data_IF_001738936463
#
_entry.id   IF_001738936463
#
_cell.length_a   1.000
_cell.length_b   1.000
_cell.length_c   1.000
_cell.angle_alpha   90.00
_cell.angle_beta   90.00
_cell.angle_gamma   90.00
#
_symmetry.space_group_name_H-M   'P 1'
#
loop_
_entity.id
_entity.type
_entity.pdbx_description
1 polymer ?
#
# COMPACT_ATOMS: atom_id res chain seq x y z
N UNK A 1 24.07 -18.24 20.13
CA UNK A 1 23.56 -18.25 18.34
C UNK A 1 22.63 -16.52 18.54
N UNK A 2 22.68 -15.92 17.77
CA UNK A 2 21.99 -14.57 17.47
C UNK A 2 20.43 -14.36 17.49
N UNK A 3 20.18 -13.76 18.87
CA UNK A 3 18.48 -14.41 18.59
C UNK A 3 17.64 -12.83 18.62
N UNK A 4 17.05 -12.78 17.53
CA UNK A 4 16.22 -11.18 17.48
C UNK A 4 14.68 -11.41 17.64
N UNK A 5 14.19 -10.52 18.46
CA UNK A 5 12.43 -10.31 17.94
C UNK A 5 11.87 -10.53 16.91
N UNK A 6 10.74 -11.66 16.74
CA UNK A 6 10.02 -11.72 15.09
C UNK A 6 8.43 -12.21 15.36
N UNK A 7 7.69 -11.82 14.74
CA UNK A 7 6.48 -11.89 14.37
C UNK A 7 6.44 -13.30 13.49
N UNK A 8 6.07 -14.35 14.50
CA UNK A 8 6.49 -15.78 13.34
C UNK A 8 4.68 -16.14 13.13
N UNK A 9 4.62 -16.32 12.09
CA UNK A 9 3.40 -17.29 11.73
C UNK A 9 3.36 -18.80 11.36
N UNK A 10 2.86 -19.73 12.23
CA UNK A 10 3.03 -21.21 12.06
C UNK A 10 1.55 -22.04 11.12
N UNK A 11 1.63 -23.13 10.91
CA UNK A 11 0.82 -23.74 10.73
C UNK A 11 0.63 -24.51 12.01
N UNK A 12 -1.00 -24.81 11.99
CA UNK A 12 -1.24 -25.28 12.92
C UNK A 12 -2.88 -26.13 12.47
N UNK A 13 -2.96 -27.35 13.16
CA UNK A 13 -4.03 -28.18 12.64
C UNK A 13 -5.56 -27.27 12.79
N UNK A 14 -5.80 -26.36 12.96
CA UNK A 14 -7.31 -25.15 12.78
C UNK A 14 -6.76 -24.50 11.88
N UNK A 15 -5.38 -24.21 11.12
CA UNK A 15 -5.57 -22.94 10.70
C UNK A 15 -4.01 -22.55 10.96
N UNK A 16 -3.82 -21.29 11.34
CA UNK A 16 -2.63 -20.68 11.27
C UNK A 16 -2.46 -19.58 12.99
N UNK A 17 -1.45 -19.44 13.52
CA UNK A 17 -1.50 -18.89 14.30
C UNK A 17 0.11 -18.34 14.59
N UNK A 18 0.09 -16.79 14.81
CA UNK A 18 1.10 -15.67 14.80
C UNK A 18 1.78 -15.58 16.15
N UNK A 19 2.69 -15.52 16.43
CA UNK A 19 3.41 -14.99 17.69
C UNK A 19 4.46 -14.69 18.18
N UNK A 20 4.71 -13.27 18.43
CA UNK A 20 6.14 -12.92 18.75
C UNK A 20 7.39 -13.99 19.63
N UNK A 21 8.21 -14.39 19.05
CA UNK A 21 9.21 -15.08 19.44
C UNK A 21 10.48 -14.35 19.45
N UNK A 22 11.59 -15.20 20.07
CA UNK A 22 12.95 -14.91 19.87
C UNK A 22 13.43 -15.72 18.83
N UNK A 23 13.82 -15.40 17.52
CA UNK A 23 13.89 -15.94 16.26
C UNK A 23 15.52 -16.25 15.93
N UNK A 24 16.07 -17.21 15.92
CA UNK A 24 17.50 -17.12 15.66
C UNK A 24 17.90 -17.02 13.79
N UNK A 25 18.44 -16.11 13.80
CA UNK A 25 19.51 -15.69 12.97
C UNK A 25 19.80 -16.80 11.88
N UNK A 26 20.21 -17.87 12.52
CA UNK A 26 20.52 -18.96 11.28
C UNK A 26 19.91 -19.47 10.39
N UNK A 27 17.91 -18.88 10.77
CA UNK A 27 17.00 -19.49 9.88
C UNK A 27 16.68 -18.55 9.42
N UNK A 28 16.90 -17.56 9.09
CA UNK A 28 16.93 -16.70 8.08
C UNK A 28 17.25 -17.71 6.53
N UNK A 29 16.01 -16.96 5.35
CA UNK A 29 16.15 -17.65 4.26
C UNK A 29 17.79 -17.04 3.54
N UNK A 30 17.69 -17.76 2.36
CA UNK A 30 18.84 -17.17 1.71
C UNK A 30 18.58 -15.67 1.00
N UNK A 31 19.92 -15.39 1.02
CA UNK A 31 19.65 -13.66 0.48
C UNK A 31 21.26 -12.88 0.61
N UNK A 32 21.59 -12.15 -0.23
CA UNK A 32 22.57 -11.63 -0.07
C UNK A 32 23.36 -10.29 0.70
N UNK A 33 22.24 -9.85 1.00
CA UNK A 33 22.20 -8.49 2.14
C UNK A 33 21.16 -8.79 3.15
N UNK A 34 22.26 -8.98 4.51
CA UNK A 34 21.63 -8.71 5.69
C UNK A 34 21.37 -7.16 6.35
N UNK A 35 19.67 -7.10 6.63
CA UNK A 35 19.69 -5.58 7.02
C UNK A 35 18.94 -5.74 8.20
N UNK A 36 19.67 -4.58 9.41
CA UNK A 36 19.16 -4.80 10.73
C UNK A 36 17.29 -3.20 10.06
N UNK A 37 16.39 -3.70 10.60
CA UNK A 37 15.27 -3.07 10.15
C UNK A 37 15.11 -2.24 11.55
N UNK A 38 14.88 -1.08 11.12
CA UNK A 38 14.43 0.14 12.27
C UNK A 38 12.98 0.12 11.78
N UNK A 39 11.98 0.54 10.77
CA UNK A 39 10.97 0.37 11.07
C UNK A 39 10.31 -0.68 9.54
N UNK A 40 9.12 -0.53 10.17
CA UNK A 40 8.25 -1.86 9.34
C UNK A 40 6.64 -0.92 9.49
N UNK A 41 5.50 -1.61 8.32
CA UNK A 41 4.30 -0.95 8.46
C UNK A 41 3.26 -2.11 8.53
N UNK A 42 2.15 -1.68 9.02
CA UNK A 42 0.96 -2.59 9.05
C UNK A 42 0.02 -2.50 7.60
N UNK A 43 -0.08 -3.14 6.93
CA UNK A 43 -0.98 -2.91 5.60
C UNK A 43 -1.91 -4.03 6.14
N UNK A 44 -3.23 -4.08 5.17
CA UNK A 44 -4.43 -4.62 4.91
C UNK A 44 -3.67 -6.08 4.76
N UNK A 45 -2.67 -6.47 4.10
CA UNK A 45 -2.28 -7.84 3.67
C UNK A 45 -1.53 -8.44 5.22
N UNK A 46 -0.88 -7.69 5.75
CA UNK A 46 -0.41 -8.20 6.81
C UNK A 46 -1.01 -8.65 7.74
N UNK A 47 -2.36 -7.59 8.24
CA UNK A 47 -3.69 -8.06 9.26
C UNK A 47 -4.40 -9.45 8.96
N UNK A 48 -4.61 -9.96 6.95
CA UNK A 48 -4.99 -11.20 6.73
C UNK A 48 -4.35 -11.86 7.24
N UNK A 49 -2.72 -11.81 6.82
CA UNK A 49 -1.50 -12.97 7.12
C UNK A 49 -1.66 -13.29 9.05
N UNK A 50 -1.36 -12.15 9.57
CA UNK A 50 -1.45 -12.27 11.06
C UNK A 50 -2.78 -12.83 11.96
N UNK A 51 -4.06 -12.42 11.42
CA UNK A 51 -5.54 -13.06 11.34
C UNK A 51 -5.73 -14.31 10.80
N UNK A 52 -5.16 -14.94 10.13
CA UNK A 52 -5.43 -16.44 9.25
C UNK A 52 -6.92 -15.95 8.65
N UNK A 53 -7.08 -14.77 8.25
CA UNK A 53 -8.73 -14.44 7.54
C UNK A 53 -8.58 -14.65 6.29
N UNK A 54 -7.22 -14.98 5.35
CA UNK A 54 -6.97 -15.13 4.01
C UNK A 54 -5.40 -15.58 3.86
N UNK A 55 -5.28 -16.63 2.44
CA UNK A 55 -4.05 -17.67 2.88
C UNK A 55 -3.27 -16.90 2.28
N UNK A 56 -2.59 -15.93 2.92
CA UNK A 56 -1.59 -14.97 2.76
C UNK A 56 -0.19 -15.85 2.43
N UNK A 57 0.41 -16.45 3.60
CA UNK A 57 1.37 -17.06 3.94
C UNK A 57 0.99 -18.19 3.29
N UNK A 58 2.31 -18.72 2.49
CA UNK A 58 2.59 -19.56 1.18
C UNK A 58 3.44 -20.90 1.92
N UNK A 59 4.31 -20.51 2.88
CA UNK A 59 4.73 -20.96 3.29
C UNK A 59 5.35 -21.09 5.02
N UNK A 60 5.44 -21.88 5.80
CA UNK A 60 5.86 -22.12 7.05
C UNK A 60 6.93 -22.47 7.82
N UNK A 61 7.80 -22.00 8.69
CA UNK A 61 6.84 -20.70 9.20
C UNK A 61 7.41 -19.62 8.28
N UNK A 62 6.79 -18.73 9.23
CA UNK A 62 6.94 -17.04 8.19
C UNK A 62 6.61 -15.65 9.00
N UNK A 63 8.13 -15.27 9.05
CA UNK A 63 7.64 -13.86 9.73
C UNK A 63 7.46 -12.96 8.77
N UNK A 64 6.18 -12.72 9.48
CA UNK A 64 4.90 -11.98 8.66
C UNK A 64 5.63 -10.13 8.40
N UNK A 65 5.32 -9.13 7.78
CA UNK A 65 5.35 -7.77 7.32
C UNK A 65 5.97 -8.08 5.93
N UNK A 66 5.40 -7.48 5.07
CA UNK A 66 5.47 -7.28 3.36
C UNK A 66 6.53 -6.14 3.26
N UNK A 67 7.07 -5.04 3.84
CA UNK A 67 7.92 -4.00 4.00
C UNK A 67 8.67 -3.73 5.38
N UNK A 68 9.86 -2.72 4.82
CA UNK A 68 10.67 -2.50 6.13
C UNK A 68 11.41 -1.34 4.99
N UNK A 69 12.08 -0.21 6.24
CA UNK A 69 13.29 0.50 6.20
C UNK A 69 14.36 -0.29 7.10
N UNK A 70 15.26 -0.08 6.84
CA UNK A 70 16.03 -0.26 7.49
C UNK A 70 17.62 0.18 7.16
N UNK A 71 18.76 -0.65 7.93
CA UNK A 71 20.54 -0.54 7.45
C UNK A 71 21.03 -1.68 7.07
N UNK A 72 21.69 -1.88 5.82
CA UNK A 72 22.49 -3.27 5.41
C UNK A 72 23.74 -3.24 7.09
N UNK A 73 23.20 -4.22 7.11
CA UNK A 73 24.55 -4.94 8.01
C UNK A 73 25.73 -5.66 7.16
N UNK A 74 25.39 -6.46 6.76
CA UNK A 74 26.61 -7.03 5.73
C UNK A 74 25.78 -7.38 4.45
N UNK A 75 26.78 -7.47 3.32
CA UNK A 75 26.25 -7.26 1.80
C UNK A 75 27.71 -8.23 1.21
N UNK A 76 27.02 -9.40 -0.09
CA UNK A 76 28.24 -10.06 -0.59
C UNK A 76 27.55 -9.14 -2.28
N UNK A 77 26.27 -8.27 -2.10
CA UNK A 77 26.08 -8.17 -3.79
C UNK A 77 26.94 -6.23 -4.00
N UNK A 78 27.15 -6.57 -4.87
CA UNK A 78 28.17 -5.65 -5.53
C UNK A 78 27.06 -4.01 -5.02
N UNK A 79 25.99 -3.92 -5.46
CA UNK A 79 25.12 -2.61 -5.47
C UNK A 79 25.07 -2.22 -3.57
N UNK A 80 25.73 -2.69 -2.47
CA UNK A 80 25.41 -3.03 -1.51
C UNK A 80 26.56 -3.19 -0.55
N UNK A 81 26.54 -1.62 0.45
CA UNK A 81 27.36 -1.99 1.86
C UNK A 81 27.15 -1.78 2.97
N UNK A 82 27.84 -1.99 4.32
CA UNK A 82 26.82 -1.96 5.60
C UNK A 82 27.48 -0.43 5.71
N UNK A 83 26.36 -0.15 6.57
CA UNK A 83 25.66 1.22 6.73
C UNK A 83 24.76 1.76 5.70
N UNK A 84 24.36 1.17 4.46
CA UNK A 84 23.37 1.78 3.11
C UNK A 84 22.20 2.10 3.86
N UNK A 85 21.91 3.07 3.54
CA UNK A 85 19.95 3.18 4.43
C UNK A 85 19.22 2.53 2.73
N UNK A 86 18.79 1.51 3.38
CA UNK A 86 17.26 1.17 2.49
C UNK A 86 15.71 0.79 2.52
N UNK A 87 15.27 0.49 1.69
CA UNK A 87 13.71 0.45 1.70
C UNK A 87 13.82 -0.85 0.98
N UNK A 88 12.50 -2.08 0.94
CA UNK A 88 12.20 -2.72 0.72
C UNK A 88 10.12 -2.68 0.42
N UNK A 89 9.92 -3.25 -0.47
CA UNK A 89 7.99 -3.72 -0.43
C UNK A 89 8.15 -4.76 -1.16
N UNK A 90 7.38 -5.47 -0.85
CA UNK A 90 6.58 -6.66 -2.08
C UNK A 90 7.73 -7.70 -1.90
N UNK A 91 7.90 -8.52 -3.39
CA UNK A 91 8.95 -8.69 -3.44
C UNK A 91 8.55 -10.32 -2.72
N UNK A 92 7.39 -10.86 -2.34
CA UNK A 92 6.78 -12.38 -1.45
C UNK A 92 7.23 -12.00 -0.59
N UNK A 93 8.05 -11.22 0.83
CA UNK A 93 8.19 -10.88 1.95
C UNK A 93 7.06 -10.92 2.85
N UNK A 94 6.90 -11.85 4.21
CA UNK A 94 5.90 -12.16 4.77
C UNK A 94 4.42 -13.29 3.85
N UNK A 95 5.14 -13.55 2.52
CA UNK A 95 4.37 -14.48 1.89
C UNK A 95 5.05 -15.85 1.56
N UNK A 96 5.77 -15.60 0.89
CA UNK A 96 7.02 -16.87 0.23
C UNK A 96 8.45 -16.28 0.79
N UNK A 97 8.52 -15.41 1.21
CA UNK A 97 10.10 -15.06 1.41
C UNK A 97 9.81 -14.55 3.23
N UNK A 98 11.13 -14.76 4.44
CA UNK A 98 10.05 -14.06 5.25
C UNK A 98 10.08 -12.77 4.94
N UNK A 99 9.59 -12.03 6.46
CA UNK A 99 8.90 -10.36 6.05
C UNK A 99 10.00 -9.78 7.73
N UNK A 100 9.13 -8.92 7.13
CA UNK A 100 9.64 -7.85 7.76
C UNK A 100 9.68 -7.68 9.73
N UNK A 101 8.57 -8.02 10.11
CA UNK A 101 8.29 -8.05 11.88
C UNK A 101 9.68 -8.49 12.51
N UNK A 102 10.15 -8.64 12.34
CA UNK A 102 12.23 -8.96 12.93
C UNK A 102 12.63 -7.45 12.69
N UNK A 103 13.99 -8.05 14.00
CA UNK A 103 15.03 -7.13 14.22
C UNK A 103 15.70 -7.38 13.02
N UNK A 104 15.85 -8.22 11.85
CA UNK A 104 17.01 -8.47 10.77
C UNK A 104 15.64 -9.43 9.81
N UNK A 105 16.27 -8.84 8.88
CA UNK A 105 15.75 -9.89 7.40
C UNK A 105 17.67 -9.98 6.21
N UNK A 106 17.28 -10.70 5.88
CA UNK A 106 18.21 -11.33 5.18
C UNK A 106 16.93 -11.62 3.39
N UNK A 107 18.04 -10.81 2.12
CA UNK A 107 17.38 -10.28 0.91
C UNK A 107 18.07 -10.03 0.29
N UNK A 108 17.75 -10.49 -1.31
CA UNK A 108 18.18 -10.17 -2.30
C UNK A 108 18.01 -8.73 -2.33
N UNK A 109 19.75 -8.30 -2.92
CA UNK A 109 20.30 -7.03 -3.16
C UNK A 109 19.26 -6.26 -4.32
N UNK A 110 18.79 -7.43 -5.17
CA UNK A 110 18.23 -6.92 -6.52
C UNK A 110 16.64 -6.12 -6.04
N UNK A 111 15.99 -6.57 -4.41
CA UNK A 111 14.92 -6.23 -4.47
C UNK A 111 14.64 -5.20 -3.59
N UNK A 112 16.28 -4.60 -3.03
CA UNK A 112 16.57 -3.05 -2.16
C UNK A 112 16.40 -2.09 -3.30
N UNK A 113 15.35 -0.55 -2.90
CA UNK A 113 15.95 0.96 -3.26
C UNK A 113 16.93 1.03 -1.86
N UNK A 114 17.80 2.31 -2.64
CA UNK A 114 17.96 3.12 -1.61
C UNK A 114 17.10 4.17 -1.22
N UNK A 115 16.77 4.16 0.40
CA UNK A 115 16.28 5.26 1.27
C UNK A 115 16.14 6.63 0.68
N UNK A 116 15.53 7.55 0.14
CA UNK A 116 15.85 8.85 -0.01
C UNK A 116 16.55 9.48 0.87
N UNK A 117 17.53 10.21 1.12
CA UNK A 117 18.31 11.11 1.37
C UNK A 117 17.83 12.09 2.15
N UNK A 118 16.87 12.59 2.09
CA UNK A 118 15.96 13.13 2.76
C UNK A 118 14.54 12.50 3.55
N UNK A 119 14.49 11.75 3.54
CA UNK A 119 13.67 10.57 4.64
C UNK A 119 14.36 9.71 5.68
N UNK A 120 13.61 9.72 6.83
CA UNK A 120 13.94 8.58 7.71
C UNK A 120 13.47 7.53 7.27
N UNK A 121 13.66 6.51 8.17
CA UNK A 121 13.39 5.11 7.91
C UNK A 121 12.03 4.81 8.28
N UNK A 122 11.06 5.85 9.45
CA UNK A 122 10.07 6.46 9.92
C UNK A 122 9.03 6.94 8.70
N UNK A 123 9.60 8.03 7.85
CA UNK A 123 8.87 8.06 6.75
C UNK A 123 8.75 7.48 5.59
N UNK A 124 9.49 6.84 5.45
CA UNK A 124 9.46 5.83 4.56
C UNK A 124 8.74 4.68 4.37
N UNK A 125 8.55 4.32 6.03
CA UNK A 125 7.53 3.51 6.20
C UNK A 125 6.16 4.10 6.27
N UNK A 126 6.28 4.67 6.83
CA UNK A 126 4.81 6.38 6.62
C UNK A 126 4.11 6.06 4.53
N UNK A 127 5.13 5.79 4.34
CA UNK A 127 4.60 5.71 2.84
C UNK A 127 4.51 4.44 2.49
N UNK A 128 5.70 3.90 2.91
CA UNK A 128 5.37 2.11 2.83
C UNK A 128 4.83 1.30 1.66
N UNK A 129 4.31 0.52 1.68
CA UNK A 129 3.84 -0.33 0.31
C UNK A 129 2.45 0.55 -0.21
N UNK A 130 1.44 1.03 0.80
CA UNK A 130 0.35 1.48 0.58
C UNK A 130 0.90 2.96 -0.31
N UNK A 131 1.71 3.76 0.14
CA UNK A 131 2.39 5.02 -0.59
C UNK A 131 2.81 4.98 -1.60
N UNK A 132 3.78 3.75 -1.93
CA UNK A 132 4.39 3.03 -2.90
C UNK A 132 3.10 2.61 -4.14
N UNK A 133 2.18 2.12 -3.90
CA UNK A 133 1.19 1.50 -5.11
C UNK A 133 0.43 3.02 -5.17
N UNK A 134 0.42 4.05 -4.32
CA UNK A 134 -0.42 5.15 -4.91
C UNK A 134 0.24 5.97 -5.66
N UNK A 135 1.81 6.20 -5.74
CA UNK A 135 2.68 6.66 -6.62
C UNK A 135 2.47 5.57 -7.91
N UNK A 136 2.53 4.85 -7.89
CA UNK A 136 2.43 3.80 -9.25
C UNK A 136 1.18 3.72 -9.65
N UNK A 137 -0.18 4.39 -8.87
CA UNK A 137 -1.18 4.74 -9.76
C UNK A 137 -1.54 6.45 -10.20
N UNK A 138 -0.95 7.03 -9.93
CA UNK A 138 -0.51 8.37 -10.12
C UNK A 138 0.18 8.52 -11.19
N UNK A 139 1.10 7.17 -11.39
CA UNK A 139 2.00 7.49 -12.48
C UNK A 139 1.46 6.88 -13.76
N UNK A 140 0.56 5.63 -13.55
CA UNK A 140 -0.63 5.17 -14.78
C UNK A 140 -1.43 6.47 -15.20
N UNK A 141 -1.61 6.99 -14.67
CA UNK A 141 -3.07 7.89 -14.82
C UNK A 141 -2.79 8.87 -15.22
N UNK A 142 -1.54 9.53 -15.47
CA UNK A 142 -0.25 10.61 -15.75
C UNK A 142 0.10 9.97 -17.35
N UNK A 143 0.65 9.11 -17.27
CA UNK A 143 0.98 7.90 -18.40
C UNK A 143 0.11 8.12 -18.73
N UNK A 144 -1.15 7.83 -19.31
CA UNK A 144 -2.46 7.84 -19.75
C UNK A 144 -2.88 9.32 -19.96
N UNK A 145 -2.01 10.32 -19.53
CA UNK A 145 -2.85 11.66 -20.03
C UNK A 145 -3.48 12.09 -19.43
N UNK A 146 -3.76 11.88 -18.23
CA UNK A 146 -4.48 12.36 -17.17
C UNK A 146 -3.97 13.48 -16.66
N UNK A 147 -4.40 14.81 -16.69
CA UNK A 147 -3.58 16.18 -16.04
C UNK A 147 -5.10 17.00 -15.18
N UNK A 148 -4.73 17.65 -14.44
CA UNK A 148 -5.52 18.73 -14.00
C UNK A 148 -6.79 19.14 -14.72
N UNK A 149 -6.62 19.78 -15.95
CA UNK A 149 -6.92 20.34 -16.44
C UNK A 149 -8.22 19.17 -17.14
N UNK A 150 -8.32 18.23 -17.45
CA UNK A 150 -9.27 16.67 -18.05
C UNK A 150 -10.42 16.96 -16.52
N UNK A 151 -10.33 17.74 -15.41
CA UNK A 151 -11.80 17.30 -14.26
C UNK A 151 -11.29 17.08 -13.57
N UNK A 152 -11.81 16.58 -12.27
CA UNK A 152 -11.93 15.93 -11.13
C UNK A 152 -11.82 14.39 -11.01
N UNK A 153 -10.81 13.61 -10.33
CA UNK A 153 -10.53 12.49 -10.32
C UNK A 153 -10.32 12.10 -8.57
N UNK A 154 -11.52 10.82 -8.87
CA UNK A 154 -11.84 9.96 -7.64
C UNK A 154 -11.05 9.20 -6.68
N UNK A 155 -11.02 9.13 -5.67
CA UNK A 155 -10.14 8.00 -4.99
C UNK A 155 -11.26 7.21 -4.10
N UNK A 156 -11.57 6.12 -4.28
CA UNK A 156 -12.04 4.99 -3.19
C UNK A 156 -11.29 4.60 -2.30
N UNK A 157 -12.14 4.53 -0.96
CA UNK A 157 -11.24 3.73 -0.05
C UNK A 157 -10.25 4.86 0.75
N UNK A 158 -10.84 6.44 0.66
CA UNK A 158 -10.62 7.39 0.39
C UNK A 158 -9.37 7.56 2.33
N UNK A 159 -10.04 7.46 3.29
CA UNK A 159 -9.17 7.04 4.43
C UNK A 159 -8.45 5.84 4.65
N UNK A 160 -7.96 5.02 3.99
CA UNK A 160 -7.29 3.92 4.55
C UNK A 160 -5.94 4.69 3.94
N UNK A 161 -4.92 3.57 3.88
CA UNK A 161 -3.40 3.60 3.60
C UNK A 161 -2.97 4.37 2.53
N UNK A 162 -3.78 3.53 0.94
CA UNK A 162 -3.38 3.97 -0.44
C UNK A 162 -3.86 5.35 -0.36
N UNK A 163 -5.63 4.92 -0.02
CA UNK A 163 -6.53 6.61 -0.73
C UNK A 163 -6.23 7.90 0.18
N UNK A 164 -5.36 7.64 1.00
CA UNK A 164 -4.98 9.43 2.12
C UNK A 164 -4.00 9.52 1.36
N UNK A 165 -2.92 8.63 0.87
CA UNK A 165 -1.19 9.10 0.48
C UNK A 165 -2.34 9.53 -1.18
N UNK A 166 -2.98 8.84 -1.83
CA UNK A 166 -3.21 9.17 -3.22
C UNK A 166 -3.89 10.57 -2.90
N UNK A 167 -4.84 10.88 -2.42
CA UNK A 167 -5.60 12.30 -1.76
C UNK A 167 -3.78 13.22 -1.93
N UNK A 168 -3.03 13.24 -0.94
CA UNK A 168 -2.30 14.17 -0.99
C UNK A 168 -1.57 14.31 -1.55
N UNK A 169 -0.77 13.07 -2.85
CA UNK A 169 -0.07 13.28 -3.94
C UNK A 169 -0.90 14.11 -5.16
N UNK A 170 -2.28 13.97 -5.47
CA UNK A 170 -2.93 14.38 -6.17
C UNK A 170 -3.01 15.71 -5.81
N UNK A 171 -3.31 15.88 -4.91
CA UNK A 171 -3.97 17.60 -4.92
C UNK A 171 -2.54 18.07 -4.57
N UNK A 172 -1.23 17.96 -4.19
CA UNK A 172 -0.02 18.32 -4.23
C UNK A 172 0.15 18.46 -6.15
N UNK A 173 -0.07 17.38 -7.34
CA UNK A 173 0.04 17.59 -7.66
C UNK A 173 -0.88 18.40 -8.91
N UNK A 174 -1.88 19.32 -8.35
CA UNK A 174 -3.18 20.05 -8.68
C UNK A 174 -4.30 19.82 -8.93
N UNK A 175 -4.28 17.99 -9.09
CA UNK A 175 -5.75 17.86 -9.10
C UNK A 175 -6.79 17.92 -8.26
N UNK A 176 -7.87 18.36 -8.76
CA UNK A 176 -9.33 18.22 -7.93
C UNK A 176 -10.08 17.18 -7.76
N UNK A 177 -9.12 16.70 -6.48
CA UNK A 177 -9.95 15.39 -5.60
C UNK A 177 -10.97 15.06 -5.07
N UNK A 178 -11.89 14.09 -5.22
CA UNK A 178 -13.04 14.01 -5.05
C UNK A 178 -12.89 12.33 -3.62
N UNK A 179 -13.21 12.40 -2.73
CA UNK A 179 -12.86 11.71 -1.80
C UNK A 179 -13.82 10.57 -1.38
N UNK A 180 -14.20 9.43 -2.11
CA UNK A 180 -14.93 8.49 -1.56
C UNK A 180 -14.90 7.43 -0.53
N UNK A 181 -15.59 7.60 0.77
CA UNK A 181 -15.75 7.72 1.87
C UNK A 181 -16.98 6.51 2.25
N UNK A 182 -16.32 5.58 3.20
CA UNK A 182 -17.88 5.17 3.69
C UNK A 182 -17.89 5.69 5.22
N UNK A 183 -17.10 5.97 5.67
CA UNK A 183 -16.49 6.87 7.17
C UNK A 183 -17.13 8.68 6.81
N UNK A 184 -18.33 8.85 7.06
CA UNK A 184 -18.48 10.32 6.59
C UNK A 184 -17.47 11.58 7.83
N UNK A 185 -17.55 10.88 9.34
CA UNK A 185 -16.79 11.67 10.15
C UNK A 185 -15.74 12.10 9.95
N UNK A 186 -14.31 10.51 8.42
CA UNK A 186 -13.27 11.67 8.46
C UNK A 186 -13.55 12.64 7.47
N UNK A 187 -14.13 13.37 6.90
CA UNK A 187 -14.35 14.60 5.88
C UNK A 187 -13.43 15.73 6.04
N UNK A 188 -13.27 16.21 7.58
CA UNK A 188 -12.38 16.82 7.68
C UNK A 188 -10.80 16.52 7.55
N UNK A 189 -10.47 15.42 8.06
CA UNK A 189 -9.29 14.73 7.96
C UNK A 189 -8.72 14.97 6.23
N UNK A 190 -10.26 14.14 5.15
CA UNK A 190 -9.94 14.10 4.12
C UNK A 190 -9.43 15.68 3.14
N UNK A 191 -10.07 16.61 3.55
CA UNK A 191 -10.34 18.13 3.35
C UNK A 191 -8.90 18.32 3.60
N UNK A 192 -8.05 18.34 5.03
CA UNK A 192 -7.03 18.64 5.45
C UNK A 192 -5.94 17.92 4.87
N UNK A 193 -5.91 16.53 3.85
CA UNK A 193 -5.30 16.08 2.46
C UNK A 193 -5.49 16.35 1.60
N UNK A 194 -6.34 17.48 1.13
CA UNK A 194 -6.35 17.98 -0.23
C UNK A 194 -7.89 17.72 -0.93
N UNK A 195 -8.66 17.07 -0.45
CA UNK A 195 -9.96 16.43 -0.99
C UNK A 195 -11.19 18.03 -0.91
N UNK A 196 -11.29 18.22 -2.71
CA UNK A 196 -12.25 19.22 -2.55
C UNK A 196 -13.36 18.83 -2.50
N UNK A 197 -14.35 17.82 -2.92
CA UNK A 197 -15.22 17.04 -2.10
C UNK A 197 -14.89 16.09 -1.58
N UNK A 198 -15.78 15.45 -0.62
CA UNK A 198 -16.67 14.27 0.04
C UNK A 198 -17.52 13.34 -0.51
N UNK A 199 -17.41 12.43 -1.03
CA UNK A 199 -18.42 11.14 -1.88
C UNK A 199 -18.69 10.12 -0.74
N UNK A 200 -19.98 10.06 -0.33
CA UNK A 200 -20.49 8.83 0.15
C UNK A 200 -20.36 7.48 -0.65
N UNK A 201 -19.80 6.58 0.20
CA UNK A 201 -19.91 5.38 -0.85
C UNK A 201 -21.04 4.59 -0.90
N UNK A 202 -22.03 5.56 -0.75
CA UNK A 202 -22.94 4.73 -0.81
C UNK A 202 -23.74 5.07 -2.58
N UNK A 203 -23.07 6.21 -2.79
CA UNK A 203 -23.46 6.57 -3.79
C UNK A 203 -22.90 5.48 -5.13
N UNK A 204 -21.64 4.91 -4.90
CA UNK A 204 -20.94 3.55 -5.83
C UNK A 204 -21.39 2.01 -4.92
N UNK A 205 -22.70 2.45 -4.43
CA UNK A 205 -23.11 0.80 -4.13
C UNK A 205 -24.08 0.54 -5.20
N UNK A 206 -24.54 -0.81 -4.78
CA UNK A 206 -25.43 -1.55 -5.47
C UNK A 206 -25.13 -2.12 -6.80
N UNK A 207 -26.13 -2.90 -7.85
CA UNK A 207 -25.76 -3.43 -9.10
C UNK A 207 -25.54 -1.74 -10.23
N UNK A 208 -23.42 -2.09 -10.69
CA UNK A 208 -23.53 -0.70 -11.56
C UNK A 208 -24.14 -1.20 -13.00
N UNK A 209 -24.95 0.15 -13.28
CA UNK A 209 -25.38 0.40 -14.52
C UNK A 209 -24.20 0.32 -15.98
N UNK A 210 -24.55 -0.15 -16.80
CA UNK A 210 -24.03 -0.62 -18.06
C UNK A 210 -23.24 1.05 -18.10
N UNK A 211 -23.98 2.04 -18.31
CA UNK A 211 -22.98 3.25 -18.29
C UNK A 211 -24.30 4.61 -17.24
N UNK A 212 -23.45 5.33 -16.27
CA UNK A 212 -24.12 6.27 -15.79
C UNK A 212 -23.84 7.58 -15.87
N UNK A 213 -24.38 8.67 -15.23
CA UNK A 213 -23.72 10.14 -15.83
C UNK A 213 -22.16 10.18 -15.15
N UNK A 214 -21.56 10.70 -16.17
CA UNK A 214 -20.38 10.57 -16.46
C UNK A 214 -19.91 12.09 -15.41
N UNK A 215 -18.95 11.99 -14.67
CA UNK A 215 -18.25 12.52 -13.20
C UNK A 215 -17.40 13.01 -13.18
N UNK A 216 -16.16 11.85 -13.62
CA UNK A 216 -14.80 11.87 -12.85
C UNK A 216 -13.59 11.78 -14.18
N UNK A 217 -13.07 12.05 -14.50
CA UNK A 217 -12.06 12.22 -15.71
C UNK A 217 -10.97 10.67 -15.57
N UNK A 218 -10.91 10.32 -14.05
CA UNK A 218 -10.19 9.23 -13.36
C UNK A 218 -10.33 8.86 -12.32
N UNK A 219 -9.40 7.98 -11.80
CA UNK A 219 -9.22 8.43 -10.24
C UNK A 219 -8.43 6.66 -10.15
N UNK A 220 -8.50 6.81 -8.83
CA UNK A 220 -7.51 5.35 -7.90
C UNK A 220 -8.74 4.72 -7.25
N UNK A 221 -8.81 3.15 -7.34
CA UNK A 221 -9.59 2.27 -6.59
C UNK A 221 -8.73 1.37 -6.12
N UNK A 222 -9.00 1.37 -4.78
CA UNK A 222 -8.33 0.79 -3.57
C UNK A 222 -9.65 -0.21 -3.03
N UNK A 223 -10.59 -0.58 -3.30
CA UNK A 223 -11.44 -1.19 -2.81
C UNK A 223 -12.28 -2.36 -3.72
N UNK A 224 -12.42 -2.28 -5.29
CA UNK A 224 -12.57 -3.61 -6.38
C UNK A 224 -14.11 -3.75 -6.26
N UNK A 225 -14.43 -4.50 -6.75
CA UNK A 225 -15.87 -5.30 -6.91
C UNK A 225 -17.13 -4.06 -7.28
N UNK A 226 -18.34 -4.43 -6.96
CA UNK A 226 -19.18 -3.43 -7.02
C UNK A 226 -19.16 -1.71 -7.05
N UNK A 227 -18.14 -1.60 -6.06
CA UNK A 227 -17.69 0.10 -6.26
C UNK A 227 -16.71 0.23 -7.26
N UNK A 228 -15.59 -0.25 -7.95
CA UNK A 228 -14.95 -0.11 -8.93
C UNK A 228 -15.72 -0.31 -10.34
N UNK A 229 -16.86 -1.42 -10.09
CA UNK A 229 -17.92 -1.17 -11.09
C UNK A 229 -18.94 0.06 -11.47
N UNK A 230 -19.24 0.75 -10.27
CA UNK A 230 -20.18 1.68 -10.50
C UNK A 230 -19.15 3.11 -10.83
N UNK A 231 -17.83 2.57 -10.49
CA UNK A 231 -16.50 3.94 -10.67
C UNK A 231 -16.31 3.67 -12.08
N UNK A 232 -16.52 2.98 -12.76
CA UNK A 232 -16.09 2.93 -14.30
C UNK A 232 -17.46 3.09 -14.77
N UNK A 233 -18.20 3.09 -14.51
CA UNK A 233 -19.68 3.33 -15.45
C UNK A 233 -19.98 4.64 -15.36
N UNK A 234 -19.08 5.87 -14.38
CA UNK A 234 -19.28 7.61 -13.95
C UNK A 234 -17.88 8.19 -15.04
N UNK A 235 -17.22 7.29 -15.46
CA UNK A 235 -15.91 7.59 -15.82
C UNK A 235 -16.55 8.63 -17.01
N UNK A 236 -15.40 9.57 -17.39
CA UNK A 236 -16.12 10.59 -18.66
C UNK A 236 -15.23 9.86 -20.05
N UNK A 237 -15.46 10.42 -21.20
CA UNK A 237 -14.64 9.59 -22.18
C UNK A 237 -13.44 9.81 -22.31
N UNK A 238 -12.51 8.92 -22.58
CA UNK A 238 -11.27 8.47 -22.64
C UNK A 238 -10.95 8.96 -21.07
N UNK A 239 -11.26 8.72 -20.12
CA UNK A 239 -10.81 8.71 -19.00
C UNK A 239 -10.30 7.07 -18.10
N UNK A 240 -9.82 7.12 -17.62
CA UNK A 240 -8.78 5.56 -16.89
C UNK A 240 -9.12 5.62 -14.98
N UNK A 241 -9.06 4.65 -15.06
CA UNK A 241 -9.01 4.24 -13.58
C UNK A 241 -8.04 3.04 -13.40
N UNK A 242 -7.85 3.62 -11.91
CA UNK A 242 -5.83 2.75 -11.79
C UNK A 242 -6.48 1.74 -10.53
N UNK A 243 -6.83 0.72 -10.79
CA UNK A 243 -7.70 0.02 -9.27
C UNK A 243 -5.93 -1.49 -8.81
N UNK A 244 -6.26 -0.88 -7.42
CA UNK A 244 -4.93 -1.51 -6.32
C UNK A 244 -5.46 -2.17 -5.57
N UNK A 245 -7.00 -2.21 -5.23
CA UNK A 245 -7.32 -3.06 -3.90
C UNK A 245 -8.57 -4.03 -4.36
N UNK A 246 -8.93 -4.90 -3.18
CA UNK A 246 -9.72 -5.57 -3.54
C UNK A 246 -10.61 -5.65 -1.95
N UNK A 247 -10.91 -4.76 -1.07
CA UNK A 247 -11.29 -4.73 0.06
C UNK A 247 -12.53 -5.24 -0.01
N UNK A 248 -13.72 -4.94 -1.26
CA UNK A 248 -14.72 -4.84 -1.42
C UNK A 248 -15.04 -6.29 -2.00
N UNK A 249 -13.80 -6.89 -2.71
CA UNK A 249 -14.25 -7.89 -3.26
C UNK A 249 -13.26 -8.21 -4.19
N UNK A 250 -13.20 -9.37 -5.08
CA UNK A 250 -12.11 -9.75 -6.11
C UNK A 250 -12.71 -9.89 -7.47
N UNK A 251 -14.20 -10.10 -7.69
CA UNK A 251 -15.00 -9.85 -8.67
C UNK A 251 -15.21 -8.41 -9.32
N UNK A 252 -15.55 -8.14 -10.47
CA UNK A 252 -15.77 -7.03 -11.10
C UNK A 252 -17.14 -6.86 -11.67
N UNK A 253 -18.27 -6.98 -11.14
CA UNK A 253 -19.36 -7.13 -11.73
C UNK A 253 -19.98 -6.04 -12.85
N UNK A 254 -19.10 -5.64 -13.67
CA UNK A 254 -18.78 -4.63 -14.94
C UNK A 254 -19.96 -5.20 -16.06
N UNK A 255 -20.20 -4.32 -16.80
CA UNK A 255 -20.26 -4.28 -18.36
C UNK A 255 -19.24 -3.90 -19.27
N UNK A 256 -18.77 -4.41 -20.10
CA UNK A 256 -18.22 -3.41 -21.12
C UNK A 256 -18.47 -2.32 -21.50
N UNK A 257 -19.76 -1.73 -21.53
CA UNK A 257 -19.91 -0.28 -21.77
C UNK A 257 -18.70 0.67 -21.58
N UNK A 258 -18.60 0.85 -20.47
CA UNK A 258 -17.60 2.25 -20.02
C UNK A 258 -16.22 2.17 -21.16
N UNK A 259 -16.16 0.61 -21.21
CA UNK A 259 -14.74 0.85 -22.24
C UNK A 259 -14.98 0.76 -24.00
N UNK A 260 -15.99 0.19 -24.32
CA UNK A 260 -16.24 0.34 -25.64
C UNK A 260 -16.30 1.72 -26.07
N UNK A 261 -17.74 2.58 -25.90
CA UNK A 261 -18.65 3.53 -25.82
C UNK A 261 -17.97 4.72 -25.48
N UNK A 262 -17.18 4.51 -24.04
CA UNK A 262 -16.54 5.89 -23.67
C UNK A 262 -15.07 6.12 -23.87
N UNK A 263 -14.03 4.74 -24.06
CA UNK A 263 -12.81 4.72 -23.91
C UNK A 263 -11.92 4.53 -22.73
N UNK A 264 -12.93 3.94 -22.12
CA UNK A 264 -12.34 4.34 -20.58
C UNK A 264 -11.45 3.02 -20.13
N UNK A 265 -10.41 3.30 -19.81
CA UNK A 265 -9.16 2.31 -19.86
C UNK A 265 -8.83 1.79 -18.02
N UNK A 266 -8.69 0.72 -17.83
CA UNK A 266 -8.09 -0.15 -16.48
C UNK A 266 -7.12 -0.50 -16.34
N UNK A 267 -6.55 0.24 -15.21
CA UNK A 267 -4.94 -0.49 -15.20
C UNK A 267 -5.04 -0.45 -13.94
N UNK A 268 -4.82 -2.22 -13.84
CA UNK A 268 -3.60 -3.21 -12.57
C UNK A 268 -2.63 -2.52 -12.08
N UNK A 269 -2.54 -2.32 -10.80
CA UNK A 269 -1.26 -1.52 -10.08
C UNK A 269 -1.35 -2.96 -9.27
N UNK A 270 0.37 -3.57 -9.60
CA UNK A 270 0.95 -4.51 -8.80
C UNK A 270 2.40 -3.27 -8.12
N UNK A 271 2.44 -3.57 -6.86
CA UNK A 271 3.17 -3.07 -5.95
C UNK A 271 4.11 -4.26 -5.94
N UNK A 272 3.45 -5.36 -5.82
CA UNK A 272 4.69 -6.70 -5.01
C UNK A 272 6.14 -7.09 -5.88
N UNK A 273 5.70 -7.15 -7.39
CA UNK A 273 6.24 -7.58 -8.38
C UNK A 273 7.07 -6.38 -9.26
N UNK A 274 6.58 -5.35 -9.23
CA UNK A 274 6.79 -4.12 -9.52
C UNK A 274 8.55 -4.01 -10.31
N UNK A 275 8.86 -3.85 -11.26
CA UNK A 275 10.34 -4.24 -12.11
C UNK A 275 11.10 -2.44 -10.94
N UNK A 276 12.31 -3.10 -11.12
CA UNK A 276 12.73 -2.07 -10.43
C UNK A 276 13.30 -0.31 -9.96
N UNK A 277 13.17 -0.43 -12.23
CA UNK A 277 13.35 0.68 -12.41
C UNK A 277 12.51 1.72 -12.21
N UNK A 278 10.91 1.28 -12.45
CA UNK A 278 9.47 1.77 -11.78
C UNK A 278 9.74 2.08 -10.28
N UNK A 279 9.92 0.98 -9.85
CA UNK A 279 10.24 1.58 -7.95
C UNK A 279 11.22 1.97 -8.01
N UNK A 280 11.99 2.56 -8.35
CA UNK A 280 13.12 3.99 -8.25
C UNK A 280 12.69 5.08 -8.55
N UNK A 281 12.17 5.25 -9.89
CA UNK A 281 11.06 6.37 -10.39
C UNK A 281 10.43 6.63 -9.51
N UNK A 282 9.47 5.69 -8.77
CA UNK A 282 8.15 5.77 -7.97
C UNK A 282 8.43 6.55 -6.65
N UNK A 283 9.82 6.00 -5.73
CA UNK A 283 10.43 6.38 -4.81
C UNK A 283 11.24 7.78 -5.12
N UNK A 284 11.56 7.84 -6.09
CA UNK A 284 12.25 9.54 -6.21
C UNK A 284 11.21 10.40 -6.81
N UNK A 285 9.74 10.05 -7.00
CA UNK A 285 8.99 10.55 -6.91
C UNK A 285 8.11 10.72 -5.54
N UNK A 286 8.23 10.49 -5.06
CA UNK A 286 7.60 10.46 -3.28
C UNK A 286 8.48 11.03 -2.78
N UNK A 287 9.36 11.33 -2.54
CA UNK A 287 10.57 12.42 -2.39
C UNK A 287 9.71 13.70 -2.37
N UNK A 288 9.86 13.87 -3.86
CA UNK A 288 9.46 15.40 -4.17
C UNK A 288 8.00 15.54 -4.24
N UNK A 289 7.25 14.74 -4.70
CA UNK A 289 5.90 15.19 -4.65
C UNK A 289 4.65 14.84 -3.51
N UNK A 290 5.35 14.21 -2.68
CA UNK A 290 4.41 13.94 -1.02
C UNK A 290 5.04 15.00 0.03
N UNK A 291 3.99 15.66 0.10
CA UNK A 291 3.60 16.52 1.60
C UNK A 291 4.59 16.08 2.75
N UNK A 292 5.64 16.39 3.53
CA UNK A 292 5.87 15.65 4.62
C UNK A 292 4.90 15.95 5.66
N UNK A 293 4.17 17.23 5.91
CA UNK A 293 3.29 17.35 6.46
C UNK A 293 1.99 16.83 6.81
N UNK A 294 1.13 16.62 5.62
CA UNK A 294 0.51 15.79 5.27
C UNK A 294 0.33 14.05 5.70
N UNK A 295 1.84 13.70 5.00
CA UNK A 295 2.68 12.38 5.44
C UNK A 295 2.22 12.36 7.53
N UNK A 296 2.68 13.22 7.53
CA UNK A 296 2.79 13.46 9.43
C UNK A 296 1.45 13.50 9.99
N UNK A 297 0.42 13.84 9.02
CA UNK A 297 -0.74 13.57 9.52
C UNK A 297 -1.41 13.08 9.65
N UNK A 298 -1.40 11.50 8.28
CA UNK A 298 -1.76 10.30 8.19
C UNK A 298 -1.34 9.25 9.00
N UNK A 299 0.14 9.51 9.64
CA UNK A 299 0.72 8.47 10.37
C UNK A 299 -0.16 8.17 11.83
N UNK A 300 0.52 7.37 12.68
CA UNK A 300 0.25 6.68 13.74
C UNK A 300 1.58 5.68 13.78
N UNK A 301 2.37 5.70 14.86
CA UNK A 301 3.22 4.52 15.04
C UNK A 301 2.85 3.80 16.63
N UNK A 302 2.86 2.58 16.15
CA UNK A 302 3.18 1.67 17.30
C UNK A 302 4.22 0.60 17.52
N UNK A 303 4.62 -0.42 18.39
CA UNK A 303 5.25 -1.43 18.89
C UNK A 303 5.29 -2.86 18.05
N UNK A 304 6.15 -3.26 18.28
CA UNK A 304 5.83 -4.79 17.23
C UNK A 304 4.74 -5.35 17.75
N UNK A 305 5.05 -5.89 19.12
CA UNK A 305 4.08 -6.00 20.31
C UNK A 305 2.39 -6.00 19.69
N UNK A 306 2.37 -4.81 19.29
CA UNK A 306 1.05 -3.93 19.48
C UNK A 306 0.42 -4.61 17.65
N UNK A 307 0.89 -5.50 16.95
CA UNK A 307 0.28 -5.58 15.82
C UNK A 307 -0.82 -6.54 15.84
N UNK A 308 -0.92 -7.20 16.97
CA UNK A 308 -1.51 -8.38 17.18
C UNK A 308 -3.26 -7.20 17.36
N UNK A 309 -2.86 -6.53 18.52
CA UNK A 309 -4.17 -5.88 18.19
C UNK A 309 -4.77 -5.08 17.33
N UNK A 310 -3.60 -4.12 16.54
CA UNK A 310 -4.21 -3.52 15.36
C UNK A 310 -4.47 -4.43 14.20
N UNK A 311 -4.23 -5.67 14.05
CA UNK A 311 -4.51 -6.29 12.35
C UNK A 311 -6.09 -6.58 12.31
N UNK A 312 -6.58 -6.86 13.38
CA UNK A 312 -8.60 -7.09 12.90
C UNK A 312 -8.93 -5.49 12.94
N UNK A 313 -8.41 -4.47 13.08
CA UNK A 313 -9.21 -2.93 13.06
C UNK A 313 -8.89 -3.04 11.92
N UNK A 314 -7.34 -2.98 11.12
CA UNK A 314 -7.50 -3.16 9.61
C UNK A 314 -8.41 -3.27 8.86
N UNK A 315 -8.16 -4.54 9.23
CA UNK A 315 -9.41 -5.62 8.25
C UNK A 315 -11.10 -5.28 8.41
N UNK A 316 -11.37 -4.50 9.41
CA UNK A 316 -12.77 -3.87 9.57
C UNK A 316 -12.62 -2.71 9.57
N UNK A 317 -11.55 -2.25 8.71
CA UNK A 317 -11.44 -0.85 8.37
C UNK A 317 -11.50 0.47 8.95
N UNK A 318 -11.15 -0.01 10.22
CA UNK A 318 -11.52 1.22 11.38
C UNK A 318 -10.31 2.38 11.57
N UNK A 319 -9.35 1.53 10.96
CA UNK A 319 -7.74 1.94 10.68
C UNK A 319 -7.73 3.45 9.91
N UNK A 320 -7.51 4.21 10.33
CA UNK A 320 -7.08 5.78 8.86
C UNK A 320 -5.56 5.96 8.75
N UNK A 321 -5.82 5.89 8.29
CA UNK A 321 -4.39 5.98 7.16
C UNK A 321 -2.71 5.02 7.39
N UNK A 322 -2.06 5.75 7.83
CA UNK A 322 -0.96 4.60 7.90
C UNK A 322 -0.44 4.02 9.29
N UNK A 323 0.15 3.29 9.42
CA UNK A 323 0.45 2.66 10.63
C UNK A 323 2.04 1.89 10.48
N UNK A 324 3.25 2.83 11.10
CA UNK A 324 4.29 2.77 11.00
C UNK A 324 4.58 1.60 12.45
N UNK A 325 5.40 0.44 12.12
CA UNK A 325 5.47 -0.62 12.84
C UNK A 325 7.17 -0.41 13.41
N UNK A 326 7.41 0.14 14.54
CA UNK A 326 8.40 0.33 15.18
C UNK A 326 9.33 -0.86 15.64
N UNK A 327 10.26 -1.21 15.33
CA UNK A 327 11.15 -2.79 15.26
C UNK A 327 12.01 -2.63 16.49
N UNK A 328 13.08 -1.76 16.28
CA UNK A 328 13.85 -1.44 17.50
C UNK A 328 14.41 0.43 17.65
#
# INVERSE_FOLDING_TARGET
>A
MATFKAVVIEKTDSGTKAALIDFDEANLMDGDVIVRIECSTLNYKDGLAITGKAPVVRRFPMIAGIDFAGTVESSTHSAWKPGDKVVLNGWGCGETHLGAYAGKARVKGDWLVPLPKSMSAREAMAIGTAGFTAMLAVMALERHGLSPARGPIAVTGAAGGVGSVAIALLAKLGFAVHAVTGRPQEADFLRGLGATEIVERKELAGPARPLAKERWAGGIDAVGSTTLANFLSMIRYGGAVAACGLAGGMDLPASVAPFILRGVSLYGIDSVMCPLDRRREAWKRLESDLDRQKLAMITREIGLPDVFGVAPDILAGQVRGRIVVKIG
#
